data_IF_301755999744
#
_entry.id   IF_301755999744
#
_cell.length_a   1.000
_cell.length_b   1.000
_cell.length_c   1.000
_cell.angle_alpha   90.00
_cell.angle_beta   90.00
_cell.angle_gamma   90.00
#
_symmetry.space_group_name_H-M   'P 1'
#
loop_
_entity.id
_entity.type
_entity.pdbx_description
1 polymer ?
#
# COMPACT_ATOMS: atom_id res chain seq x y z
N UNK A 1 16.16 -11.22 12.69
CA UNK A 1 15.78 -9.42 12.49
C UNK A 1 14.80 -8.92 11.35
N UNK A 2 14.87 -9.56 9.82
CA UNK A 2 14.27 -8.97 8.70
C UNK A 2 12.86 -9.37 9.05
N UNK A 3 12.19 -9.96 9.67
CA UNK A 3 10.54 -10.14 9.60
C UNK A 3 9.79 -9.42 11.02
N UNK A 4 10.63 -8.50 11.35
CA UNK A 4 9.84 -7.95 12.30
C UNK A 4 9.48 -6.22 11.49
N UNK A 5 9.93 -6.34 10.29
CA UNK A 5 9.67 -4.89 9.50
C UNK A 5 8.89 -4.40 8.46
N UNK A 6 8.38 -5.91 7.64
CA UNK A 6 7.53 -6.30 7.20
C UNK A 6 6.10 -5.78 7.79
N UNK A 7 5.76 -4.76 6.64
CA UNK A 7 4.23 -4.17 6.81
C UNK A 7 3.01 -4.94 6.00
N UNK A 8 2.17 -5.33 6.51
CA UNK A 8 1.17 -5.82 6.15
C UNK A 8 -0.13 -5.29 6.32
N UNK A 9 -0.51 -4.95 4.68
CA UNK A 9 -2.12 -3.92 4.64
C UNK A 9 -3.20 -4.19 5.33
N UNK A 10 -3.03 -5.78 5.44
CA UNK A 10 -4.22 -6.23 6.00
C UNK A 10 -4.16 -6.66 7.53
N UNK A 11 -3.45 -5.96 7.65
CA UNK A 11 -3.33 -6.21 9.80
C UNK A 11 -3.03 -4.81 9.91
N UNK A 12 -2.47 -3.88 9.44
CA UNK A 12 -2.14 -2.84 9.95
C UNK A 12 -3.09 -1.48 9.77
N UNK A 13 -4.02 -1.86 9.09
CA UNK A 13 -4.78 -0.72 8.46
C UNK A 13 -6.42 -1.01 9.16
N UNK A 14 -6.65 -2.31 9.53
CA UNK A 14 -8.17 -2.59 10.69
C UNK A 14 -7.77 -2.64 11.83
N UNK A 15 -9.14 -2.19 12.43
CA UNK A 15 -8.99 -1.45 14.10
C UNK A 15 -8.93 -2.94 14.76
N UNK A 16 -8.24 -3.48 15.75
CA UNK A 16 -8.68 -5.03 16.13
C UNK A 16 -9.73 -5.25 16.67
N UNK A 17 -10.40 -3.95 17.38
CA UNK A 17 -12.26 -4.22 18.08
C UNK A 17 -13.14 -4.09 17.03
N UNK A 18 -13.01 -4.15 15.78
CA UNK A 18 -13.76 -3.18 14.10
C UNK A 18 -14.57 -4.62 14.00
N UNK A 19 -15.64 -4.13 13.74
CA UNK A 19 -16.87 -5.63 13.66
C UNK A 19 -16.74 -5.92 12.13
N UNK A 20 -15.56 -5.39 11.52
CA UNK A 20 -15.33 -6.21 10.09
C UNK A 20 -14.00 -7.14 9.98
N UNK A 21 -13.11 -6.89 11.54
CA UNK A 21 -12.67 -7.91 11.63
C UNK A 21 -13.08 -8.89 11.88
N UNK A 22 -13.83 -8.77 13.04
CA UNK A 22 -14.87 -10.24 13.33
C UNK A 22 -15.90 -11.25 12.33
N UNK A 23 -16.11 -9.83 11.16
CA UNK A 23 -16.61 -10.63 9.71
C UNK A 23 -15.60 -11.54 9.27
N UNK A 24 -14.66 -10.68 9.03
CA UNK A 24 -13.34 -11.48 7.97
C UNK A 24 -13.10 -12.71 9.23
N UNK A 25 -12.67 -12.43 10.26
CA UNK A 25 -12.29 -13.95 11.06
C UNK A 25 -13.47 -15.08 10.68
N UNK A 26 -14.58 -15.01 11.45
CA UNK A 26 -15.98 -15.59 10.96
C UNK A 26 -16.26 -16.27 9.28
N UNK A 27 -15.67 -15.55 8.42
CA UNK A 27 -15.71 -15.72 6.65
C UNK A 27 -14.64 -16.74 6.87
N UNK A 28 -13.40 -16.37 7.67
CA UNK A 28 -12.26 -17.88 7.81
C UNK A 28 -12.45 -18.55 7.74
N UNK A 29 -12.40 -19.03 9.26
CA UNK A 29 -13.61 -20.04 9.86
C UNK A 29 -14.05 -21.02 8.67
N UNK A 30 -15.55 -20.32 7.83
CA UNK A 30 -16.51 -21.02 7.05
C UNK A 30 -15.56 -21.49 5.76
N UNK A 31 -14.69 -20.56 5.04
CA UNK A 31 -14.16 -21.01 3.88
C UNK A 31 -12.65 -21.94 4.51
N UNK A 32 -12.23 -22.21 5.67
CA UNK A 32 -11.01 -22.74 6.07
C UNK A 32 -11.41 -24.01 6.10
N UNK A 33 -12.74 -24.37 6.60
CA UNK A 33 -13.07 -25.79 6.74
C UNK A 33 -14.27 -26.59 6.05
N UNK A 34 -14.35 -26.90 4.63
CA UNK A 34 -15.15 -27.43 4.19
C UNK A 34 -14.57 -28.13 2.83
N UNK A 35 -13.92 -29.06 2.48
CA UNK A 35 -14.07 -30.39 1.51
C UNK A 35 -15.50 -30.49 1.83
N UNK A 36 -16.76 -30.28 1.59
CA UNK A 36 -17.99 -30.43 0.79
C UNK A 36 -18.84 -29.24 0.17
N UNK A 37 -18.69 -30.07 -1.21
CA UNK A 37 -19.69 -30.39 -2.65
C UNK A 37 -21.14 -30.44 -1.65
N UNK A 38 -22.10 -29.41 -1.67
CA UNK A 38 -23.67 -29.06 -1.98
C UNK A 38 -24.60 -28.03 -2.09
N UNK A 39 -24.74 -27.95 -3.08
CA UNK A 39 -26.10 -27.59 -3.72
C UNK A 39 -26.65 -26.12 -3.30
N UNK A 40 -26.80 -24.85 -3.40
CA UNK A 40 -27.53 -24.21 -3.69
C UNK A 40 -27.61 -23.26 -4.88
N UNK A 41 -28.70 -22.58 -5.55
CA UNK A 41 -28.30 -21.87 -6.45
C UNK A 41 -28.90 -20.77 -6.29
N UNK A 42 -27.91 -19.46 -6.63
CA UNK A 42 -27.98 -17.47 -6.48
C UNK A 42 -27.36 -17.22 -5.34
N UNK A 43 -26.64 -16.24 -5.97
CA UNK A 43 -25.97 -15.36 -5.02
C UNK A 43 -24.66 -16.22 -3.95
N UNK A 44 -24.01 -16.84 -4.40
CA UNK A 44 -22.96 -17.07 -3.76
C UNK A 44 -21.95 -16.72 -4.00
N UNK A 45 -21.50 -15.58 -5.33
CA UNK A 45 -20.25 -15.26 -6.00
C UNK A 45 -19.37 -13.90 -5.16
N UNK A 46 -19.85 -13.33 -3.76
CA UNK A 46 -19.29 -12.38 -3.51
C UNK A 46 -18.48 -13.00 -2.30
N UNK A 47 -18.84 -13.98 -0.82
CA UNK A 47 -18.45 -13.64 0.22
C UNK A 47 -18.02 -15.38 0.59
N UNK A 48 -17.49 -16.00 -0.72
CA UNK A 48 -16.48 -17.07 -0.72
C UNK A 48 -14.67 -16.37 -0.44
N UNK A 49 -14.82 -15.24 -0.80
CA UNK A 49 -13.67 -14.43 -1.88
C UNK A 49 -12.21 -14.32 -0.87
N UNK A 50 -12.01 -14.31 0.55
CA UNK A 50 -11.22 -13.44 1.07
C UNK A 50 -10.55 -13.84 2.38
N UNK A 51 -10.55 -15.66 2.10
CA UNK A 51 -9.90 -15.90 3.44
C UNK A 51 -8.97 -17.08 3.60
N UNK A 52 -8.45 -17.54 2.25
CA UNK A 52 -7.97 -18.73 2.33
C UNK A 52 -7.43 -18.64 0.52
N UNK A 53 -7.89 -17.73 -0.01
CA UNK A 53 -7.53 -17.91 -1.90
C UNK A 53 -6.89 -16.76 -2.49
N UNK A 54 -5.52 -17.09 -3.00
CA UNK A 54 -5.03 -16.37 -3.77
C UNK A 54 -5.80 -15.33 -4.60
N UNK A 55 -5.89 -13.70 -4.94
CA UNK A 55 -6.51 -13.35 -5.69
C UNK A 55 -5.73 -12.64 -6.80
N UNK A 56 -5.66 -12.47 -8.23
CA UNK A 56 -5.01 -11.52 -8.59
C UNK A 56 -5.60 -11.34 -9.69
N UNK A 57 -5.66 -10.03 -9.83
CA UNK A 57 -6.42 -9.32 -11.15
C UNK A 57 -5.62 -9.12 -12.19
N UNK A 58 -5.83 -9.37 -13.25
CA UNK A 58 -4.76 -9.05 -14.46
C UNK A 58 -6.07 -8.19 -15.60
N UNK A 59 -5.66 -7.09 -16.15
CA UNK A 59 -6.56 -6.27 -16.70
C UNK A 59 -5.46 -5.74 -17.77
N UNK A 60 -6.24 -6.34 -19.05
CA UNK A 60 -5.80 -6.04 -20.30
C UNK A 60 -6.55 -4.72 -21.06
N UNK A 61 -5.97 -3.77 -21.55
CA UNK A 61 -6.19 -2.51 -21.89
C UNK A 61 -5.57 -1.98 -23.01
N UNK A 62 -6.23 -1.36 -24.18
CA UNK A 62 -5.23 -1.20 -25.55
C UNK A 62 -4.49 -0.29 -25.02
N UNK A 63 -3.29 -0.37 -25.86
CA UNK A 63 -1.83 0.49 -26.26
C UNK A 63 -2.46 1.61 -26.46
N UNK A 64 -3.29 1.81 -27.45
CA UNK A 64 -3.52 3.06 -28.17
C UNK A 64 -4.66 3.83 -27.33
N UNK A 65 -5.39 3.34 -26.35
CA UNK A 65 -6.27 4.45 -25.78
C UNK A 65 -7.56 3.56 -26.23
N UNK A 66 -7.72 3.13 -27.34
CA UNK A 66 -9.24 2.78 -27.94
C UNK A 66 -9.97 1.20 -27.23
N UNK A 67 -11.01 0.82 -28.58
CA UNK A 67 -11.70 -0.25 -28.02
C UNK A 67 -10.71 -1.14 -27.80
N UNK A 68 -10.90 -2.21 -26.42
CA UNK A 68 -10.11 -3.44 -26.56
C UNK A 68 -11.18 -4.45 -27.62
N UNK A 69 -13.17 -4.12 -28.17
CA UNK A 69 -13.59 -5.36 -28.56
C UNK A 69 -13.13 -5.67 -30.04
N UNK A 70 -11.87 -5.14 -30.31
CA UNK A 70 -11.43 -5.40 -32.06
C UNK A 70 -10.92 -6.67 -31.81
N UNK A 71 -11.05 -7.32 -32.92
CA UNK A 71 -10.78 -8.73 -33.07
C UNK A 71 -9.22 -9.23 -33.57
N UNK A 72 -8.04 -7.96 -33.30
CA UNK A 72 -6.81 -8.37 -33.40
C UNK A 72 -6.10 -7.79 -31.91
N UNK A 73 -6.98 -7.18 -31.19
CA UNK A 73 -6.97 -7.38 -29.53
C UNK A 73 -7.63 -8.01 -29.09
N UNK A 74 -8.71 -8.80 -29.34
CA UNK A 74 -9.16 -10.53 -29.20
C UNK A 74 -7.97 -11.62 -29.05
N UNK A 75 -7.07 -11.38 -30.26
CA UNK A 75 -6.61 -12.43 -30.71
C UNK A 75 -5.20 -12.19 -29.86
N UNK A 76 -4.51 -11.09 -29.43
CA UNK A 76 -3.59 -11.00 -28.61
C UNK A 76 -4.21 -11.20 -27.28
N UNK A 77 -5.38 -10.82 -26.66
CA UNK A 77 -5.78 -10.99 -25.31
C UNK A 77 -5.77 -12.95 -25.09
N UNK A 78 -6.46 -13.29 -26.00
CA UNK A 78 -6.39 -14.79 -25.79
C UNK A 78 -4.63 -15.24 -25.88
N UNK A 79 -3.86 -15.24 -26.62
CA UNK A 79 -2.42 -15.57 -26.68
C UNK A 79 -2.23 -14.97 -25.32
N UNK A 80 -1.78 -13.97 -24.49
CA UNK A 80 -1.78 -13.48 -23.37
C UNK A 80 -2.29 -14.47 -22.26
N UNK A 81 -3.83 -14.37 -22.17
CA UNK A 81 -4.41 -15.34 -21.10
C UNK A 81 -3.27 -16.86 -21.55
N UNK A 82 -3.15 -17.49 -22.54
CA UNK A 82 -2.79 -18.76 -22.79
C UNK A 82 -0.94 -18.97 -22.20
N UNK A 83 -0.40 -17.87 -22.30
CA UNK A 83 1.12 -17.61 -21.25
C UNK A 83 0.84 -17.47 -19.98
N UNK A 84 0.02 -16.76 -19.60
CA UNK A 84 -0.51 -16.66 -17.81
C UNK A 84 -0.38 -18.06 -17.56
N UNK A 85 -1.41 -18.89 -18.11
CA UNK A 85 -1.81 -20.63 -17.37
C UNK A 85 -0.69 -21.09 -17.61
N UNK A 86 0.38 -21.03 -18.71
CA UNK A 86 1.43 -21.60 -18.83
C UNK A 86 2.33 -20.87 -18.16
N UNK A 87 2.73 -20.07 -17.59
CA UNK A 87 3.47 -19.09 -16.86
C UNK A 87 4.51 -19.81 -15.78
N UNK A 88 6.00 -20.13 -15.81
CA UNK A 88 6.87 -21.05 -15.21
C UNK A 88 7.11 -19.84 -14.12
N UNK A 89 7.47 -19.91 -12.91
CA UNK A 89 8.33 -18.80 -12.52
C UNK A 89 9.21 -19.39 -11.77
N UNK A 90 10.62 -19.00 -11.57
CA UNK A 90 11.42 -19.74 -11.09
C UNK A 90 12.06 -19.23 -9.43
N UNK A 91 11.87 -19.62 -8.33
CA UNK A 91 12.48 -18.92 -7.33
C UNK A 91 13.17 -19.91 -6.84
N UNK A 92 14.81 -19.55 -6.76
CA UNK A 92 15.92 -20.53 -6.20
C UNK A 92 15.59 -21.98 -6.96
N UNK A 93 15.78 -23.05 -6.94
CA UNK A 93 16.05 -23.98 -7.04
C UNK A 93 14.27 -24.74 -7.66
N UNK A 94 13.33 -23.99 -7.02
CA UNK A 94 12.08 -24.99 -7.28
C UNK A 94 11.45 -23.81 -8.71
N UNK A 95 10.89 -24.88 -9.40
CA UNK A 95 9.60 -24.40 -10.87
C UNK A 95 8.48 -24.14 -10.23
N UNK A 96 7.61 -23.18 -10.22
CA UNK A 96 5.98 -22.91 -10.13
C UNK A 96 5.62 -22.88 -11.54
N UNK A 97 4.42 -23.68 -11.48
CA UNK A 97 3.78 -23.59 -12.55
C UNK A 97 2.33 -23.24 -12.29
N UNK A 98 1.64 -22.15 -12.80
CA UNK A 98 0.13 -21.59 -12.30
C UNK A 98 -0.61 -22.55 -12.25
N UNK A 99 -0.53 -23.32 -13.56
CA UNK A 99 -1.28 -24.22 -13.43
C UNK A 99 -1.55 -25.83 -11.96
N UNK A 100 -0.95 -25.75 -11.52
CA UNK A 100 -0.22 -26.98 -9.99
C UNK A 100 -0.71 -25.70 -8.85
N UNK A 101 -0.90 -24.50 -9.30
CA UNK A 101 -0.91 -23.82 -8.05
C UNK A 101 -2.71 -23.44 -7.97
N UNK A 102 -3.12 -23.00 -9.03
CA UNK A 102 -4.53 -22.47 -8.96
C UNK A 102 -5.79 -23.33 -9.17
N UNK A 103 -5.38 -25.03 -8.62
CA UNK A 103 -6.33 -26.40 -8.48
C UNK A 103 -7.02 -25.76 -6.71
N UNK A 104 -8.42 -25.88 -7.06
CA UNK A 104 -9.37 -26.58 -7.79
C UNK A 104 -9.93 -25.55 -8.79
N UNK A 105 -9.74 -23.76 -9.02
CA UNK A 105 -9.80 -22.84 -9.50
C UNK A 105 -10.00 -22.39 -10.80
N UNK A 106 -8.65 -23.43 -11.40
CA UNK A 106 -8.16 -22.70 -13.08
C UNK A 106 -9.10 -22.62 -13.79
N UNK A 107 -10.36 -23.29 -13.56
CA UNK A 107 -11.20 -23.28 -15.00
C UNK A 107 -12.04 -22.26 -15.52
N UNK A 108 -12.52 -21.56 -14.26
CA UNK A 108 -13.41 -20.29 -13.95
C UNK A 108 -13.43 -19.07 -14.89
N UNK A 109 -12.38 -18.55 -15.03
CA UNK A 109 -12.06 -17.16 -15.44
C UNK A 109 -11.42 -17.61 -16.80
N UNK A 110 -10.54 -18.13 -17.13
CA UNK A 110 -10.17 -18.81 -18.62
C UNK A 110 -11.03 -18.81 -19.37
N UNK A 111 -11.90 -20.10 -18.88
CA UNK A 111 -13.26 -20.65 -20.01
C UNK A 111 -14.31 -19.79 -20.40
N UNK A 112 -14.68 -18.60 -19.34
CA UNK A 112 -15.42 -17.81 -20.00
C UNK A 112 -15.20 -17.38 -21.22
N UNK A 113 -13.79 -16.24 -20.91
CA UNK A 113 -13.12 -15.11 -22.18
C UNK A 113 -13.32 -16.42 -23.27
N UNK A 114 -12.36 -17.74 -23.05
CA UNK A 114 -11.95 -18.63 -24.41
C UNK A 114 -13.62 -19.11 -25.24
N UNK A 115 -14.35 -19.34 -24.50
CA UNK A 115 -15.54 -19.75 -24.57
C UNK A 115 -16.61 -18.64 -25.80
N UNK A 116 -16.57 -17.15 -25.25
CA UNK A 116 -16.87 -16.26 -25.50
C UNK A 116 -16.02 -15.91 -26.93
N UNK A 117 -14.50 -16.07 -27.23
CA UNK A 117 -14.10 -15.51 -28.41
C UNK A 117 -14.39 -16.38 -28.93
N UNK A 118 -14.00 -17.74 -29.18
CA UNK A 118 -14.72 -18.79 -29.89
C UNK A 118 -15.93 -18.96 -30.87
N UNK A 119 -16.94 -18.62 -30.52
CA UNK A 119 -18.21 -18.23 -30.62
C UNK A 119 -18.12 -16.45 -31.59
N UNK A 120 -17.33 -15.77 -30.67
CA UNK A 120 -17.29 -14.43 -31.53
C UNK A 120 -16.65 -14.67 -32.94
N UNK A 121 -15.24 -15.45 -33.12
CA UNK A 121 -14.39 -15.78 -34.25
C UNK A 121 -15.48 -16.38 -34.93
N UNK A 122 -15.93 -17.35 -34.56
CA UNK A 122 -16.96 -18.67 -35.52
C UNK A 122 -18.07 -17.00 -36.22
N UNK A 123 -18.55 -16.37 -35.69
CA UNK A 123 -19.59 -15.57 -36.05
C UNK A 123 -18.73 -14.33 -37.27
N UNK A 124 -17.65 -14.09 -36.62
CA UNK A 124 -17.33 -13.35 -37.41
C UNK A 124 -16.49 -13.60 -38.50
N UNK A 125 -16.33 -14.69 -38.51
CA UNK A 125 -15.64 -15.98 -39.71
C UNK A 125 -16.78 -15.41 -40.93
N UNK A 126 -17.95 -15.73 -40.66
CA UNK A 126 -19.13 -16.65 -41.46
C UNK A 126 -19.57 -14.49 -41.40
N UNK A 127 -19.31 -13.84 -40.76
CA UNK A 127 -19.97 -12.13 -41.70
C UNK A 127 -18.94 -12.18 -42.73
N UNK A 128 -17.59 -12.71 -42.27
CA UNK A 128 -16.35 -11.70 -43.32
C UNK A 128 -16.79 -12.66 -44.73
N UNK A 129 -16.88 -13.79 -44.33
CA UNK A 129 -17.46 -14.56 -45.72
C UNK A 129 -18.47 -15.15 -46.27
N UNK A 130 -19.58 -14.67 -45.52
CA UNK A 130 -20.92 -14.52 -46.57
C UNK A 130 -21.52 -13.58 -46.03
N UNK A 131 -21.19 -12.80 -45.71
CA UNK A 131 -22.00 -11.51 -45.31
C UNK A 131 -23.57 -12.04 -44.86
N UNK A 132 -23.36 -12.72 -43.44
CA UNK A 132 -24.29 -13.09 -43.07
C UNK A 132 -23.96 -14.20 -41.49
N UNK A 133 -24.99 -13.93 -40.48
CA UNK A 133 -24.46 -14.81 -39.21
C UNK A 133 -25.47 -15.28 -38.33
N UNK A 134 -25.09 -16.35 -37.67
CA UNK A 134 -26.38 -17.08 -37.34
C UNK A 134 -26.94 -16.85 -35.82
N UNK A 135 -28.11 -16.75 -35.60
CA UNK A 135 -28.82 -16.18 -34.63
C UNK A 135 -28.45 -17.64 -33.50
N UNK A 136 -27.97 -18.20 -34.02
CA UNK A 136 -27.85 -19.56 -32.50
C UNK A 136 -26.80 -18.78 -31.13
N UNK A 137 -26.22 -17.49 -31.50
CA UNK A 137 -24.98 -17.25 -30.12
C UNK A 137 -25.86 -16.24 -30.56
N UNK A 138 -26.07 -15.60 -29.35
CA UNK A 138 -26.17 -13.97 -29.26
C UNK A 138 -25.29 -14.02 -28.16
N UNK A 139 -24.16 -12.88 -29.05
CA UNK A 139 -23.25 -12.12 -27.91
C UNK A 139 -23.42 -10.98 -27.22
N UNK A 140 -24.99 -10.55 -27.14
CA UNK A 140 -24.72 -9.43 -26.23
C UNK A 140 -24.61 -9.19 -24.63
N UNK A 141 -23.93 -8.32 -24.80
CA UNK A 141 -23.62 -7.35 -22.85
C UNK A 141 -25.25 -7.09 -22.86
N UNK A 142 -25.14 -7.59 -21.31
CA UNK A 142 -24.29 -7.72 -20.68
C UNK A 142 -24.15 -9.89 -19.99
N UNK A 143 -25.35 -10.11 -20.28
CA UNK A 143 -25.21 -11.55 -20.40
C UNK A 143 -25.34 -11.86 -22.08
N UNK A 144 -24.16 -12.98 -22.81
CA UNK A 144 -24.30 -14.08 -23.54
C UNK A 144 -25.38 -14.84 -23.37
N UNK A 145 -25.61 -15.93 -24.50
CA UNK A 145 -26.58 -16.55 -24.83
C UNK A 145 -25.94 -17.60 -25.85
N UNK A 146 -25.55 -19.19 -25.71
CA UNK A 146 -24.57 -19.93 -26.56
C UNK A 146 -25.25 -21.25 -26.33
N UNK A 147 -26.45 -21.60 -27.44
CA UNK A 147 -26.95 -22.49 -27.03
C UNK A 147 -27.76 -22.70 -26.27
N UNK A 148 -28.57 -21.65 -25.55
CA UNK A 148 -29.63 -21.18 -24.29
C UNK A 148 -28.92 -20.85 -23.56
N UNK A 149 -27.51 -21.46 -22.87
CA UNK A 149 -26.63 -21.39 -22.04
C UNK A 149 -26.24 -20.04 -22.05
N UNK A 150 -26.89 -19.29 -20.38
CA UNK A 150 -26.26 -17.83 -20.05
C UNK A 150 -24.72 -17.84 -19.92
N UNK A 151 -24.39 -16.70 -20.97
CA UNK A 151 -22.25 -16.67 -20.07
C UNK A 151 -22.70 -14.92 -19.89
N UNK A 152 -22.03 -14.37 -18.23
CA UNK A 152 -22.25 -13.57 -17.87
C UNK A 152 -20.73 -12.71 -18.54
N UNK A 153 -21.14 -11.89 -19.50
CA UNK A 153 -19.99 -11.15 -19.94
C UNK A 153 -19.22 -9.98 -19.26
N UNK A 154 -20.29 -9.16 -18.37
CA UNK A 154 -20.08 -8.07 -17.57
C UNK A 154 -19.10 -8.44 -16.53
N UNK A 155 -18.40 -10.03 -16.47
CA UNK A 155 -17.53 -10.67 -15.48
C UNK A 155 -16.03 -10.77 -16.05
N UNK A 156 -15.98 -10.00 -16.48
CA UNK A 156 -15.12 -9.77 -17.65
C UNK A 156 -14.78 -8.56 -18.74
N UNK A 157 -15.73 -7.93 -19.41
CA UNK A 157 -16.10 -6.51 -20.10
C UNK A 157 -15.90 -5.84 -19.27
N UNK A 158 -15.74 -4.56 -19.19
CA UNK A 158 -15.40 -3.37 -18.16
C UNK A 158 -15.36 -2.03 -19.21
N UNK A 159 -16.15 -0.95 -18.60
CA UNK A 159 -16.25 0.01 -19.28
C UNK A 159 -17.00 0.11 -20.88
N UNK A 160 -18.06 -0.45 -20.81
CA UNK A 160 -18.73 -1.56 -22.20
C UNK A 160 -19.38 0.05 -22.15
N UNK A 161 -19.88 0.49 -23.48
CA UNK A 161 -20.61 1.74 -24.46
C UNK A 161 -21.01 0.93 -25.15
N UNK A 162 -22.65 0.46 -25.25
CA UNK A 162 -23.56 0.03 -25.93
C UNK A 162 -23.73 0.81 -27.24
N UNK A 163 -24.28 0.36 -28.60
CA UNK A 163 -24.68 1.20 -29.40
C UNK A 163 -25.85 1.97 -29.63
N UNK A 164 -26.04 2.82 -29.70
CA UNK A 164 -27.15 4.07 -29.18
C UNK A 164 -28.57 3.37 -30.15
N UNK A 165 -29.30 2.89 -29.64
CA UNK A 165 -30.28 2.32 -30.09
C UNK A 165 -31.45 3.46 -30.77
N UNK A 166 -31.44 4.43 -30.26
CA UNK A 166 -32.03 5.53 -30.74
C UNK A 166 -32.08 5.78 -32.59
N UNK A 167 -31.37 5.10 -33.33
CA UNK A 167 -31.69 4.85 -34.48
C UNK A 167 -31.70 3.93 -35.45
N UNK A 168 -32.35 2.62 -34.06
CA UNK A 168 -32.31 1.29 -34.64
C UNK A 168 -33.74 0.92 -35.13
N UNK A 169 -34.08 0.67 -36.62
CA UNK A 169 -35.57 0.56 -36.30
C UNK A 169 -36.25 -0.51 -35.55
N UNK A 170 -37.29 0.24 -35.28
CA UNK A 170 -38.24 -0.79 -34.23
C UNK A 170 -37.91 -2.35 -34.40
N UNK A 171 -37.75 -3.27 -33.39
CA UNK A 171 -37.89 -4.79 -33.62
C UNK A 171 -38.87 -5.00 -34.83
N UNK A 172 -38.51 -5.54 -35.82
CA UNK A 172 -39.44 -6.03 -36.32
C UNK A 172 -40.25 -7.10 -35.45
N UNK A 173 -42.24 -7.35 -35.82
CA UNK A 173 -42.50 -8.15 -34.85
C UNK A 173 -42.64 -9.16 -35.90
N UNK A 174 -41.12 -10.01 -35.86
CA UNK A 174 -41.59 -11.35 -36.87
C UNK A 174 -42.21 -12.07 -35.93
N UNK A 175 -43.60 -12.50 -36.43
CA UNK A 175 -44.46 -13.61 -35.71
C UNK A 175 -43.84 -15.28 -35.27
N UNK A 176 -44.17 -15.46 -33.95
CA UNK A 176 -43.24 -16.23 -33.56
C UNK A 176 -43.62 -17.40 -33.90
N UNK A 177 -43.16 -18.30 -34.93
CA UNK A 177 -42.79 -19.76 -35.70
C UNK A 177 -42.42 -20.64 -34.99
N UNK A 178 -43.40 -21.59 -34.67
CA UNK A 178 -42.53 -22.41 -34.23
C UNK A 178 -41.27 -23.57 -34.70
N UNK A 179 -41.24 -22.90 -36.12
CA UNK A 179 -39.92 -23.27 -36.84
C UNK A 179 -38.73 -22.56 -36.42
N UNK A 180 -38.96 -21.70 -35.69
CA UNK A 180 -37.66 -20.91 -35.25
C UNK A 180 -36.86 -21.89 -34.15
N UNK A 181 -37.61 -22.82 -33.72
CA UNK A 181 -36.58 -24.17 -32.54
C UNK A 181 -35.51 -25.40 -33.28
N UNK A 182 -35.91 -24.85 -34.65
CA UNK A 182 -35.22 -26.12 -35.66
C UNK A 182 -34.06 -25.53 -36.39
N UNK A 183 -34.36 -24.32 -36.99
CA UNK A 183 -33.37 -23.63 -37.87
C UNK A 183 -33.17 -22.10 -37.46
N UNK A 184 -31.57 -22.43 -37.55
CA UNK A 184 -31.12 -21.01 -37.26
C UNK A 184 -31.62 -19.65 -38.25
N UNK A 185 -31.70 -19.42 -37.92
CA UNK A 185 -31.66 -17.28 -38.90
C UNK A 185 -30.75 -16.79 -39.32
N UNK A 186 -30.76 -16.24 -40.39
CA UNK A 186 -29.35 -15.89 -41.05
C UNK A 186 -29.85 -14.68 -41.05
N UNK A 187 -29.14 -13.97 -40.14
CA UNK A 187 -29.25 -12.12 -39.88
C UNK A 187 -27.81 -11.57 -40.55
N UNK A 188 -28.75 -11.13 -42.23
CA UNK A 188 -27.69 -9.86 -43.12
C UNK A 188 -26.98 -9.09 -42.41
N UNK A 189 -25.64 -8.50 -43.01
CA UNK A 189 -24.96 -7.90 -42.30
C UNK A 189 -24.65 -6.93 -43.29
N UNK A 190 -25.02 -5.46 -42.58
CA UNK A 190 -24.95 -3.74 -43.37
C UNK A 190 -23.40 -4.03 -43.77
N UNK A 191 -22.68 -3.40 -45.00
CA UNK A 191 -21.45 -2.87 -45.14
C UNK A 191 -21.11 -1.75 -45.02
N UNK A 192 -22.11 -0.78 -43.97
CA UNK A 192 -21.46 0.30 -43.69
C UNK A 192 -20.98 0.35 -42.26
N UNK A 193 -21.58 -0.05 -41.53
CA UNK A 193 -21.19 -0.49 -40.09
C UNK A 193 -20.19 -1.81 -39.92
N UNK A 194 -19.32 -1.62 -38.96
CA UNK A 194 -18.32 -1.82 -38.12
C UNK A 194 -18.88 -3.56 -37.68
N UNK A 195 -18.02 -4.59 -38.38
CA UNK A 195 -18.59 -5.60 -38.15
C UNK A 195 -19.12 -6.27 -36.67
N UNK A 196 -17.76 -6.31 -36.04
CA UNK A 196 -17.94 -6.25 -34.27
C UNK A 196 -19.05 -5.83 -33.78
N UNK A 197 -19.58 -4.43 -34.25
CA UNK A 197 -20.58 -3.96 -33.53
C UNK A 197 -22.21 -4.23 -33.63
N UNK A 198 -21.97 -4.92 -34.99
CA UNK A 198 -23.06 -5.89 -35.79
C UNK A 198 -23.09 -7.56 -35.04
N UNK A 199 -22.45 -8.14 -34.64
CA UNK A 199 -22.41 -8.92 -34.33
C UNK A 199 -22.43 -9.08 -32.62
N UNK A 200 -21.97 -8.17 -32.23
CA UNK A 200 -21.99 -8.03 -30.88
C UNK A 200 -23.28 -6.28 -30.55
N UNK A 201 -23.76 -6.35 -29.36
CA UNK A 201 -24.35 -4.76 -28.68
C UNK A 201 -23.23 -3.61 -28.49
N UNK A 202 -22.31 -4.15 -28.56
CA UNK A 202 -20.70 -3.30 -27.97
C UNK A 202 -20.34 -2.23 -28.84
N UNK A 203 -20.25 -0.92 -28.77
CA UNK A 203 -19.29 0.13 -29.97
C UNK A 203 -18.08 -0.15 -29.04
N UNK A 204 -17.95 -0.13 -27.68
CA UNK A 204 -16.71 0.26 -26.76
C UNK A 204 -16.28 -0.33 -25.75
N UNK A 205 -15.08 -0.91 -25.49
CA UNK A 205 -14.72 -2.03 -24.39
C UNK A 205 -13.79 -1.13 -23.81
N UNK A 206 -13.46 -0.92 -22.92
CA UNK A 206 -11.94 -0.08 -22.07
C UNK A 206 -11.28 -0.85 -21.71
N UNK A 207 -12.14 -2.17 -20.57
CA UNK A 207 -11.22 -3.10 -20.08
C UNK A 207 -11.73 -4.19 -20.23
N UNK A 208 -10.53 -5.57 -20.79
CA UNK A 208 -10.33 -6.60 -20.27
C UNK A 208 -9.99 -7.36 -18.76
N UNK A 209 -11.40 -7.73 -17.72
CA UNK A 209 -10.44 -7.66 -16.48
C UNK A 209 -10.38 -9.80 -16.44
N UNK A 210 -9.48 -10.25 -16.18
CA UNK A 210 -9.40 -11.63 -16.04
C UNK A 210 -9.08 -11.70 -14.05
N UNK A 211 -9.49 -12.82 -13.68
CA UNK A 211 -9.63 -13.10 -12.28
C UNK A 211 -8.87 -14.38 -12.15
N UNK A 212 -7.99 -14.24 -11.75
CA UNK A 212 -6.84 -15.77 -10.95
C UNK A 212 -6.58 -16.31 -10.10
N UNK A 213 -6.88 -17.29 -9.61
CA UNK A 213 -7.14 -17.91 -8.04
C UNK A 213 -6.38 -19.05 -7.58
N UNK A 214 -5.72 -18.51 -6.78
CA UNK A 214 -4.94 -19.86 -6.23
C UNK A 214 -4.98 -20.08 -4.31
N UNK A 215 -5.15 -21.56 -4.24
CA UNK A 215 -5.18 -22.11 -3.01
C UNK A 215 -4.53 -22.30 -2.12
N UNK A 216 -4.40 -21.08 -1.00
CA UNK A 216 -3.39 -20.72 0.08
C UNK A 216 -3.63 -21.79 1.34
N UNK A 217 -3.77 -23.21 1.02
CA UNK A 217 -4.05 -24.08 1.86
C UNK A 217 -3.11 -24.79 2.86
N UNK A 218 -1.95 -24.60 1.94
CA UNK A 218 -0.73 -24.71 2.99
C UNK A 218 0.33 -23.81 3.40
N UNK A 219 1.13 -23.83 3.86
CA UNK A 219 2.63 -22.87 4.20
C UNK A 219 3.42 -22.81 2.93
N UNK A 220 3.61 -24.21 2.55
CA UNK A 220 4.39 -24.15 1.22
C UNK A 220 4.04 -23.35 0.05
N UNK A 221 2.76 -23.77 0.02
CA UNK A 221 1.92 -23.14 -0.86
C UNK A 221 1.45 -21.87 -1.32
N UNK A 222 2.07 -21.49 0.01
CA UNK A 222 1.78 -19.54 0.26
C UNK A 222 2.96 -19.61 -0.26
N UNK A 223 3.76 -19.83 -0.10
CA UNK A 223 4.86 -19.04 -0.07
C UNK A 223 5.15 -19.02 -1.95
N UNK A 224 4.67 -20.39 -2.29
CA UNK A 224 4.80 -20.86 -3.79
C UNK A 224 3.87 -19.76 -4.70
N UNK A 225 2.77 -19.52 -3.92
CA UNK A 225 2.05 -18.79 -4.55
C UNK A 225 2.47 -17.05 -4.26
N UNK A 226 2.67 -16.67 -3.44
CA UNK A 226 3.76 -15.21 -3.20
C UNK A 226 4.63 -15.27 -4.19
N UNK A 227 5.52 -16.25 -4.39
CA UNK A 227 6.58 -16.32 -5.39
C UNK A 227 6.38 -16.20 -6.76
N UNK A 228 5.33 -16.77 -7.02
CA UNK A 228 4.65 -16.52 -8.78
C UNK A 228 4.42 -15.35 -8.35
N UNK A 229 3.34 -14.54 -8.06
CA UNK A 229 2.74 -13.32 -7.86
C UNK A 229 3.94 -12.69 -8.46
N UNK A 230 5.04 -12.47 -7.45
CA UNK A 230 5.86 -11.56 -7.47
C UNK A 230 6.39 -11.88 -9.44
N UNK A 231 6.93 -13.09 -9.72
CA UNK A 231 6.91 -13.29 -10.53
C UNK A 231 6.37 -13.29 -12.08
N UNK A 232 5.19 -12.90 -11.68
CA UNK A 232 3.97 -12.79 -12.94
C UNK A 232 3.90 -11.04 -13.09
N UNK A 233 3.82 -10.23 -11.97
CA UNK A 233 4.32 -8.78 -12.27
C UNK A 233 5.31 -8.81 -12.91
N UNK A 234 6.74 -9.30 -12.76
CA UNK A 234 8.05 -8.66 -13.52
C UNK A 234 7.91 -9.57 -15.43
N UNK A 235 6.93 -10.71 -15.32
CA UNK A 235 6.77 -10.93 -16.56
C UNK A 235 5.60 -9.91 -17.36
N UNK A 236 4.84 -9.40 -16.52
CA UNK A 236 3.94 -9.02 -17.05
C UNK A 236 4.19 -7.12 -17.52
N UNK A 237 5.69 -6.60 -17.02
CA UNK A 237 6.42 -5.91 -17.09
C UNK A 237 7.47 -6.21 -18.12
N UNK A 238 8.10 -6.79 -18.21
CA UNK A 238 8.68 -7.30 -19.75
C UNK A 238 7.85 -7.27 -20.81
N UNK A 239 6.69 -7.87 -20.66
CA UNK A 239 5.84 -7.96 -22.17
C UNK A 239 5.50 -6.81 -22.56
N UNK A 240 4.84 -5.89 -21.60
CA UNK A 240 5.21 -4.14 -21.75
C UNK A 240 6.23 -3.49 -22.21
N UNK A 241 6.90 -3.63 -21.87
CA UNK A 241 8.34 -3.45 -22.73
C UNK A 241 8.81 -4.10 -24.11
N UNK A 242 7.78 -4.96 -24.71
CA UNK A 242 8.05 -5.36 -25.52
C UNK A 242 8.99 -6.35 -25.74
N UNK A 243 9.53 -6.74 -24.91
CA UNK A 243 10.70 -8.04 -24.69
C UNK A 243 10.17 -9.46 -25.54
N UNK A 244 8.93 -9.69 -25.35
CA UNK A 244 8.86 -11.06 -26.13
C UNK A 244 7.65 -10.81 -26.79
N UNK A 245 7.34 -9.47 -27.46
CA UNK A 245 6.88 -9.63 -28.81
C UNK A 245 6.93 -8.17 -29.70
N UNK A 246 7.63 -8.05 -30.76
CA UNK A 246 7.55 -6.63 -30.97
C UNK A 246 6.56 -5.54 -31.39
N UNK A 247 5.35 -5.72 -31.49
CA UNK A 247 3.93 -5.83 -31.49
C UNK A 247 2.82 -5.92 -30.68
N UNK A 248 3.18 -5.43 -29.23
CA UNK A 248 2.28 -5.55 -28.39
C UNK A 248 1.05 -3.84 -28.30
N UNK A 249 -0.12 -5.04 -29.15
CA UNK A 249 -1.30 -4.10 -29.15
C UNK A 249 -2.22 -3.93 -27.73
N UNK A 250 -2.23 -4.76 -27.05
CA UNK A 250 -2.91 -4.44 -25.50
C UNK A 250 -1.51 -4.31 -24.07
N UNK A 251 -1.74 -3.27 -23.51
CA UNK A 251 -1.44 -3.49 -22.33
C UNK A 251 -1.68 -4.23 -20.94
N UNK A 252 -0.60 -4.90 -20.53
CA UNK A 252 -0.97 -5.70 -19.54
C UNK A 252 -1.34 -4.85 -18.21
N UNK A 253 -1.47 -5.22 -17.07
CA UNK A 253 -1.94 -4.39 -15.59
C UNK A 253 -2.16 -5.48 -14.25
N UNK A 254 -1.44 -5.53 -13.65
CA UNK A 254 -1.31 -6.89 -12.51
C UNK A 254 -1.60 -5.72 -11.33
N UNK A 255 -2.30 -6.68 -10.24
CA UNK A 255 -2.67 -6.29 -8.85
C UNK A 255 -3.37 -7.30 -8.40
N UNK A 256 -2.32 -7.30 -7.04
CA UNK A 256 -2.30 -8.79 -6.43
C UNK A 256 -1.97 -7.68 -5.04
N UNK A 257 -2.26 -8.92 -3.89
CA UNK A 257 -1.91 -8.48 -2.74
C UNK A 257 -0.69 -8.48 -2.11
N UNK A 258 0.34 -9.48 -2.79
CA UNK A 258 1.50 -9.51 -2.18
C UNK A 258 2.88 -8.24 -3.19
N UNK A 259 1.81 -8.19 -4.66
CA UNK A 259 2.56 -7.10 -4.79
C UNK A 259 2.66 -6.03 -4.14
N UNK A 260 1.22 -5.42 -3.77
CA UNK A 260 0.84 -4.49 -3.11
C UNK A 260 1.93 -4.55 -1.51
N UNK A 261 2.51 -5.30 -1.43
CA UNK A 261 3.01 -5.71 -0.20
C UNK A 261 4.73 -4.85 -0.42
N UNK A 262 4.84 -5.77 -1.82
CA UNK A 262 6.19 -5.52 -2.17
C UNK A 262 6.49 -3.88 -2.29
N UNK A 263 5.43 -2.94 -3.01
CA UNK A 263 5.92 -1.59 -3.18
C UNK A 263 5.59 -1.05 -2.55
N UNK A 264 4.64 -1.01 -1.10
CA UNK A 264 4.78 -0.37 0.07
C UNK A 264 6.23 -0.30 0.52
N UNK A 265 6.12 -1.29 0.48
CA UNK A 265 7.86 -1.99 1.59
C UNK A 265 8.97 -1.21 0.84
N UNK A 266 9.25 -1.24 -0.27
CA UNK A 266 10.25 -0.89 -1.65
C UNK A 266 10.18 0.75 -1.10
N UNK A 267 9.06 1.36 -1.13
CA UNK A 267 8.77 2.84 -0.69
C UNK A 267 9.40 3.46 0.45
N UNK A 268 8.96 2.58 1.38
CA UNK A 268 9.16 3.12 2.81
C UNK A 268 10.52 2.36 2.55
N UNK A 269 11.30 1.68 2.34
CA UNK A 269 13.11 1.25 2.60
C UNK A 269 13.56 2.45 1.54
N UNK A 270 13.12 2.91 0.91
CA UNK A 270 13.42 3.96 -0.48
C UNK A 270 12.92 5.61 0.58
N UNK A 271 12.41 5.55 1.34
CA UNK A 271 12.07 6.63 2.72
C UNK A 271 12.82 6.43 3.63
N UNK A 272 13.65 5.61 4.05
CA UNK A 272 14.29 5.48 5.01
C UNK A 272 15.58 6.07 5.27
N UNK A 273 16.61 5.98 4.61
CA UNK A 273 17.55 6.92 4.13
C UNK A 273 17.22 8.23 4.57
N UNK A 274 16.10 8.92 3.72
CA UNK A 274 15.47 10.43 4.24
C UNK A 274 15.40 10.69 5.31
N UNK A 275 14.51 9.61 6.26
CA UNK A 275 15.19 9.84 7.70
C UNK A 275 15.52 10.40 8.43
N UNK A 276 16.86 9.14 7.89
CA UNK A 276 18.52 8.99 8.67
C UNK A 276 18.82 10.76 8.61
N UNK A 277 18.99 11.09 7.27
CA UNK A 277 19.48 12.67 6.67
C UNK A 277 18.52 13.30 7.32
N UNK A 278 17.37 13.40 7.39
CA UNK A 278 16.62 14.56 8.56
C UNK A 278 17.46 14.60 10.22
N UNK A 279 17.28 13.27 10.73
CA UNK A 279 17.38 13.07 11.98
C UNK A 279 18.88 13.42 12.54
N UNK A 280 19.89 12.98 11.26
CA UNK A 280 21.57 13.85 11.07
C UNK A 280 21.45 15.45 11.14
N UNK A 281 20.39 15.75 10.71
CA UNK A 281 20.59 17.52 10.01
C UNK A 281 20.18 17.81 11.57
N UNK A 282 19.19 17.59 11.90
CA UNK A 282 18.55 18.30 13.81
C UNK A 282 19.47 17.94 14.53
N UNK A 283 20.10 17.07 14.45
CA UNK A 283 21.11 16.82 15.64
C UNK A 283 22.49 17.81 15.23
N UNK A 284 22.68 18.12 13.98
CA UNK A 284 23.74 18.76 13.42
C UNK A 284 23.43 20.15 14.24
N UNK A 285 22.09 20.78 13.66
CA UNK A 285 21.69 22.27 14.03
C UNK A 285 21.34 22.47 15.14
N UNK A 286 21.13 21.36 16.15
CA UNK A 286 21.16 21.48 17.44
C UNK A 286 22.47 21.95 18.35
N UNK A 287 23.34 20.69 18.05
CA UNK A 287 24.66 20.78 17.61
C UNK A 287 25.18 22.53 17.49
N UNK A 288 25.01 22.87 16.44
CA UNK A 288 25.83 24.12 15.74
C UNK A 288 24.97 25.28 16.28
N UNK A 289 24.07 25.52 17.19
CA UNK A 289 23.08 26.27 18.09
C UNK A 289 23.95 26.66 19.26
N UNK A 290 24.28 25.26 19.56
CA UNK A 290 25.06 25.30 20.82
C UNK A 290 25.90 25.62 20.89
N UNK A 291 27.03 25.25 19.67
CA UNK A 291 28.28 25.40 19.62
C UNK A 291 28.58 27.18 19.62
N UNK A 292 27.69 27.73 18.81
CA UNK A 292 27.56 29.11 18.44
C UNK A 292 27.49 29.64 19.32
N UNK A 293 26.58 29.59 20.74
CA UNK A 293 26.23 30.09 21.84
C UNK A 293 27.21 30.03 22.94
N UNK A 294 27.95 29.07 22.60
CA UNK A 294 29.23 28.67 23.74
C UNK A 294 30.32 29.90 22.92
N UNK A 295 30.80 30.12 21.84
CA UNK A 295 31.57 30.86 20.65
C UNK A 295 30.98 32.36 21.31
N UNK A 296 30.04 32.66 21.14
CA UNK A 296 29.24 34.08 21.40
C UNK A 296 29.43 34.69 22.65
N UNK A 297 29.64 33.82 23.61
CA UNK A 297 29.95 34.17 25.20
C UNK A 297 31.48 34.24 25.77
N UNK A 298 32.74 34.34 24.56
CA UNK A 298 33.90 33.99 24.52
C UNK A 298 34.81 33.36 26.24
N UNK A 299 34.12 32.49 26.46
CA UNK A 299 34.13 31.33 27.10
C UNK A 299 33.85 30.06 26.64
N UNK A 300 34.38 29.42 26.13
CA UNK A 300 34.75 27.92 25.74
C UNK A 300 34.79 26.88 26.97
N UNK A 301 34.47 26.72 28.01
CA UNK A 301 34.29 26.03 28.93
C UNK A 301 34.12 24.39 28.73
N UNK A 302 34.62 23.54 28.99
CA UNK A 302 33.81 22.12 29.05
C UNK A 302 33.28 21.81 29.48
N UNK A 303 32.64 22.32 30.88
CA UNK A 303 31.16 22.30 31.36
C UNK A 303 30.44 22.81 30.36
N UNK A 304 30.12 23.65 29.50
CA UNK A 304 28.87 24.28 28.37
C UNK A 304 28.93 23.46 27.55
N UNK A 305 29.94 22.96 26.77
CA UNK A 305 29.80 21.79 26.05
C UNK A 305 29.49 20.59 26.09
N UNK A 306 29.78 20.24 27.47
CA UNK A 306 29.14 18.67 28.09
C UNK A 306 27.68 19.10 28.41
N UNK A 307 27.06 20.10 28.58
CA UNK A 307 26.17 20.23 28.88
C UNK A 307 24.87 20.21 27.89
N UNK A 308 25.41 20.51 26.30
CA UNK A 308 25.42 20.85 25.06
C UNK A 308 24.94 18.68 24.52
N UNK A 309 26.26 18.65 24.99
CA UNK A 309 25.94 17.19 24.48
C UNK A 309 24.97 16.03 25.52
N UNK A 310 24.95 16.88 26.62
CA UNK A 310 24.28 15.99 28.04
C UNK A 310 22.48 16.39 26.54
N UNK A 311 22.31 17.34 26.66
CA UNK A 311 20.99 18.06 26.42
C UNK A 311 20.92 17.03 24.53
N UNK A 312 21.40 16.60 24.16
CA UNK A 312 21.22 16.09 22.95
C UNK A 312 21.33 14.34 22.74
N UNK A 313 22.22 13.92 23.58
CA UNK A 313 22.34 12.63 24.33
C UNK A 313 21.14 11.68 24.85
N UNK A 314 20.06 13.16 26.09
CA UNK A 314 19.29 12.36 26.39
C UNK A 314 17.95 11.78 26.16
N UNK A 315 17.50 12.32 24.78
CA UNK A 315 16.84 12.51 23.52
C UNK A 315 16.70 11.26 22.85
N UNK A 316 17.92 11.22 22.67
CA UNK A 316 18.66 9.93 22.01
C UNK A 316 18.69 8.96 21.89
N UNK A 317 18.70 8.76 24.00
CA UNK A 317 18.87 7.35 24.38
C UNK A 317 17.42 7.33 24.83
N UNK A 318 16.50 7.82 25.36
CA UNK A 318 14.79 8.14 25.03
C UNK A 318 14.64 7.43 23.93
N UNK A 319 14.71 7.87 22.84
CA UNK A 319 13.87 6.93 21.28
C UNK A 319 14.72 6.01 21.26
N UNK A 320 16.05 5.20 21.10
CA UNK A 320 16.58 3.94 21.17
C UNK A 320 15.98 3.18 22.34
N UNK A 321 15.82 2.99 24.13
CA UNK A 321 15.35 2.49 24.68
C UNK A 321 14.38 2.10 24.20
N UNK A 322 13.42 3.30 23.87
CA UNK A 322 11.69 2.94 23.24
C UNK A 322 11.46 1.71 21.83
N UNK A 323 12.52 2.06 21.54
CA UNK A 323 12.54 1.13 20.13
C UNK A 323 13.06 -0.28 20.68
N UNK A 324 13.98 -0.18 21.95
CA UNK A 324 13.91 -1.50 22.44
C UNK A 324 13.03 -2.28 23.14
N UNK A 325 12.33 -1.67 24.25
CA UNK A 325 10.91 -1.86 24.80
C UNK A 325 9.86 -2.20 23.52
N UNK A 326 9.55 -1.55 22.64
CA UNK A 326 8.72 -2.08 21.69
C UNK A 326 9.17 -3.37 21.47
N UNK A 327 10.64 -3.50 20.44
CA UNK A 327 10.48 -4.83 19.79
C UNK A 327 10.69 -5.88 21.33
N UNK A 328 10.97 -5.78 22.28
CA UNK A 328 11.00 -6.70 23.62
C UNK A 328 9.36 -7.04 23.77
N UNK A 329 8.38 -6.42 23.25
CA UNK A 329 7.27 -6.25 23.66
C UNK A 329 6.57 -7.14 22.31
N UNK A 330 7.05 -7.81 21.22
CA UNK A 330 7.13 -8.20 20.28
C UNK A 330 6.60 -6.91 19.08
N UNK A 331 6.36 -6.07 19.34
CA UNK A 331 5.30 -5.56 18.61
C UNK A 331 6.13 -5.15 17.20
N UNK A 332 5.65 -5.32 16.06
CA UNK A 332 6.01 -5.02 14.63
C UNK A 332 6.57 -3.03 14.52
N UNK A 333 7.63 -2.93 14.16
CA UNK A 333 7.87 -1.80 14.05
C UNK A 333 7.98 -1.32 12.63
N UNK A 334 6.65 -0.35 12.01
CA UNK A 334 5.85 0.32 11.22
C UNK A 334 6.87 1.24 10.90
N UNK A 335 6.59 1.58 9.15
CA UNK A 335 7.27 2.65 8.85
C UNK A 335 7.06 3.97 9.12
N UNK A 336 5.71 4.24 9.99
CA UNK A 336 5.36 5.68 10.68
C UNK A 336 6.02 5.91 12.05
N UNK A 337 6.59 4.73 12.57
CA UNK A 337 7.75 4.57 14.23
C UNK A 337 8.86 5.34 13.45
N UNK A 338 9.29 5.19 12.37
CA UNK A 338 10.77 6.08 11.57
C UNK A 338 10.13 7.93 11.98
N UNK A 339 9.36 8.09 12.04
CA UNK A 339 8.87 9.75 12.13
C UNK A 339 9.39 10.01 13.55
N UNK A 340 8.94 9.52 14.62
CA UNK A 340 8.91 9.26 15.85
C UNK A 340 9.92 9.76 16.64
N UNK A 341 11.51 9.69 16.26
CA UNK A 341 12.62 10.27 16.80
C UNK A 341 12.67 12.01 16.05
N UNK A 342 12.32 12.42 15.17
CA UNK A 342 12.16 13.44 14.61
C UNK A 342 10.92 14.51 15.50
N UNK A 343 9.82 13.88 15.55
CA UNK A 343 8.51 14.81 16.37
C UNK A 343 9.45 14.66 18.04
N UNK A 344 10.06 14.24 18.45
CA UNK A 344 10.16 13.97 19.98
C UNK A 344 11.34 14.82 19.66
N UNK A 345 12.48 15.15 19.20
CA UNK A 345 13.75 16.20 19.26
C UNK A 345 12.85 17.55 19.06
N UNK A 346 12.01 17.83 18.18
CA UNK A 346 11.12 18.54 17.52
C UNK A 346 10.02 19.05 18.47
N UNK A 347 9.79 18.32 19.49
CA UNK A 347 8.03 18.61 20.61
C UNK A 347 8.87 18.26 22.03
N UNK A 348 9.55 19.64 22.24
CA UNK A 348 10.06 19.39 23.42
C UNK A 348 9.16 18.69 24.87
N UNK A 349 8.61 19.26 26.02
CA UNK A 349 7.65 18.82 26.58
C UNK A 349 5.99 19.52 26.98
N UNK A 350 6.00 20.52 26.19
CA UNK A 350 5.23 21.63 25.57
C UNK A 350 3.94 20.69 24.98
N UNK A 351 4.12 19.74 23.63
CA UNK A 351 3.39 19.57 23.30
C UNK A 351 2.28 17.94 23.98
N UNK A 352 3.26 17.42 24.86
CA UNK A 352 2.64 16.35 25.68
C UNK A 352 1.24 17.49 26.92
N UNK A 353 1.24 18.64 26.86
CA UNK A 353 -0.03 19.17 27.38
C UNK A 353 -0.60 19.44 26.29
N UNK A 354 -0.70 19.75 24.95
CA UNK A 354 -1.38 20.05 24.08
C UNK A 354 -2.13 18.55 23.67
N UNK A 355 -1.18 17.45 23.71
CA UNK A 355 -2.40 16.15 23.42
C UNK A 355 -2.94 15.70 24.39
N UNK A 356 -2.74 16.03 25.37
CA UNK A 356 -3.69 15.72 27.17
C UNK A 356 -4.91 16.60 27.06
N UNK A 357 -4.83 18.21 26.30
CA UNK A 357 -5.75 18.95 26.25
C UNK A 357 -7.10 18.14 25.08
N UNK A 358 -6.14 17.49 23.95
CA UNK A 358 -6.84 17.48 22.76
C UNK A 358 -7.48 15.99 23.02
N UNK A 359 -6.82 14.86 23.83
CA UNK A 359 -7.38 13.83 23.99
C UNK A 359 -8.67 13.86 25.22
N UNK A 360 -8.50 14.79 26.36
CA UNK A 360 -9.59 15.15 27.46
C UNK A 360 -10.83 16.35 26.36
N UNK A 361 -10.71 16.61 25.43
CA UNK A 361 -11.28 16.64 24.59
C UNK A 361 -12.56 16.45 23.87
N UNK A 362 -11.93 14.98 22.78
CA UNK A 362 -12.26 13.82 22.18
C UNK A 362 -12.76 12.87 23.68
N UNK A 363 -12.52 12.62 24.41
CA UNK A 363 -13.26 12.15 25.93
C UNK A 363 -14.30 12.33 25.90
N UNK A 364 -14.38 14.08 26.34
CA UNK A 364 -15.86 14.39 26.18
C UNK A 364 -16.67 14.75 25.23
N UNK A 365 -16.28 14.70 24.30
CA UNK A 365 -17.70 14.28 22.85
C UNK A 365 -17.92 13.39 23.21
N UNK A 366 -17.51 12.33 23.23
CA UNK A 366 -18.26 10.85 24.05
C UNK A 366 -18.09 9.72 22.58
N UNK A 367 -17.40 10.24 21.81
CA UNK A 367 -16.63 9.77 20.49
C UNK A 367 -15.54 7.94 21.06
N UNK A 368 -16.64 7.34 22.13
CA UNK A 368 -16.07 5.76 22.56
C UNK A 368 -15.50 4.52 21.66
N UNK A 369 -16.21 5.23 20.28
CA UNK A 369 -15.73 3.77 19.72
C UNK A 369 -14.84 4.41 18.55
N UNK A 370 -13.43 4.69 19.34
CA UNK A 370 -12.40 4.98 18.24
C UNK A 370 -11.59 4.11 17.73
N UNK A 371 -11.98 3.45 16.75
CA UNK A 371 -11.73 2.37 15.76
C UNK A 371 -10.02 2.87 15.83
N UNK A 372 -9.62 3.16 16.40
CA UNK A 372 -8.14 3.44 15.42
C UNK A 372 -7.37 2.42 15.20
N UNK A 373 -6.53 2.33 13.68
CA UNK A 373 -5.59 1.80 13.20
C UNK A 373 -4.89 1.38 14.15
N UNK A 374 -4.38 0.04 14.05
CA UNK A 374 -3.22 -0.64 14.68
C UNK A 374 -2.02 0.18 14.60
N UNK A 375 -1.31 0.41 13.52
CA UNK A 375 -0.49 1.03 13.22
C UNK A 375 -0.56 2.45 14.00
N UNK A 376 -1.56 3.61 14.11
CA UNK A 376 -1.48 4.60 14.91
C UNK A 376 -1.45 4.65 16.46
N UNK A 377 -2.42 3.68 16.83
CA UNK A 377 -2.47 2.76 18.12
C UNK A 377 -0.88 2.76 19.17
N UNK A 378 0.07 1.99 18.08
CA UNK A 378 1.61 1.73 18.13
C UNK A 378 2.52 2.87 17.91
N UNK A 379 2.16 3.78 17.34
CA UNK A 379 2.70 5.28 16.89
C UNK A 379 2.63 6.16 18.63
N UNK A 380 1.34 6.19 18.95
CA UNK A 380 1.03 6.89 19.72
C UNK A 380 1.49 6.18 21.53
N UNK A 381 1.36 4.74 21.38
CA UNK A 381 2.21 4.63 22.57
C UNK A 381 3.35 4.39 22.49
N UNK A 382 4.02 4.38 21.53
CA UNK A 382 5.58 4.44 21.22
C UNK A 382 5.94 5.95 21.39
N UNK A 383 5.22 6.93 20.96
CA UNK A 383 5.95 8.50 21.22
C UNK A 383 5.73 8.54 22.84
N UNK A 384 4.48 7.56 23.18
CA UNK A 384 4.14 8.66 24.70
C UNK A 384 5.21 7.78 25.99
N UNK A 385 5.64 6.74 25.37
CA UNK A 385 6.68 5.79 26.31
C UNK A 385 8.00 6.71 25.97
N UNK A 386 7.99 6.91 25.06
CA UNK A 386 9.70 7.74 24.32
C UNK A 386 9.63 9.22 25.56
N UNK A 387 8.53 10.29 25.54
CA UNK A 387 8.49 11.09 26.43
C UNK A 387 8.35 10.79 27.57
N UNK A 388 8.05 10.06 27.93
CA UNK A 388 8.16 9.42 29.50
C UNK A 388 9.93 9.14 29.95
N UNK A 389 10.27 8.69 28.97
CA UNK A 389 11.63 8.00 28.86
C UNK A 389 12.37 9.48 28.84
N UNK A 390 11.99 10.44 28.14
CA UNK A 390 12.78 11.60 28.29
C UNK A 390 12.59 12.31 29.13
N UNK A 391 11.76 12.54 29.65
CA UNK A 391 11.38 13.04 31.17
C UNK A 391 12.68 12.75 32.04
N UNK A 392 12.37 11.22 32.12
CA UNK A 392 13.45 10.21 33.37
C UNK A 392 14.82 10.61 33.30
N UNK A 393 15.04 10.60 31.79
CA UNK A 393 16.60 10.95 31.91
C UNK A 393 16.70 11.85 31.95
N UNK A 394 15.97 13.19 30.97
CA UNK A 394 16.35 14.63 31.50
C UNK A 394 16.43 15.15 33.53
N UNK A 395 15.33 14.37 34.27
CA UNK A 395 15.56 14.68 35.42
C UNK A 395 16.70 13.63 36.36
N UNK A 396 17.26 12.60 35.42
CA UNK A 396 18.38 11.50 35.81
C UNK A 396 19.61 12.02 35.70
N UNK A 397 19.76 12.08 34.39
CA UNK A 397 21.17 12.16 33.50
C UNK A 397 21.75 13.92 33.38
N UNK A 398 20.57 15.08 33.59
CA UNK A 398 20.68 16.50 33.35
C UNK A 398 21.44 16.79 34.70
N UNK A 399 20.61 16.31 35.40
CA UNK A 399 21.16 16.73 37.11
C UNK A 399 22.62 16.68 37.07
N UNK A 400 23.21 15.47 37.25
CA UNK A 400 25.06 15.06 37.35
C UNK A 400 25.34 15.66 36.04
N UNK A 401 25.19 16.12 35.25
CA UNK A 401 25.69 16.83 33.84
C UNK A 401 25.52 18.04 34.63
N UNK A 402 24.81 18.80 34.62
CA UNK A 402 24.85 20.00 35.14
C UNK A 402 25.99 20.81 36.25
N UNK A 403 25.78 19.34 37.02
CA UNK A 403 26.65 19.50 38.56
C UNK A 403 28.12 19.37 38.04
N UNK A 404 28.87 18.09 37.25
CA UNK A 404 29.82 18.64 36.88
C UNK A 404 29.93 19.34 35.75
N UNK A 405 29.29 19.89 35.19
CA UNK A 405 29.50 21.43 34.12
C UNK A 405 29.96 22.41 35.32
N UNK A 406 29.02 22.46 35.95
CA UNK A 406 29.43 23.88 37.22
C UNK A 406 30.34 23.49 38.03
N UNK A 407 31.13 22.17 38.15
CA UNK A 407 32.33 21.74 38.94
C UNK A 407 33.55 22.10 38.15
N UNK A 408 33.27 21.90 36.69
CA UNK A 408 34.68 22.36 35.79
C UNK A 408 34.66 23.99 35.55
N UNK A 409 33.65 24.47 35.30
CA UNK A 409 33.50 26.44 35.59
C UNK A 409 34.27 26.46 36.50
N UNK A 410 34.28 26.35 37.76
CA UNK A 410 34.37 26.84 38.93
C UNK A 410 36.06 26.51 39.05
N UNK A 411 36.44 25.54 38.31
CA UNK A 411 38.03 25.11 37.92
C UNK A 411 38.59 25.95 37.20
N UNK A 412 38.21 26.05 36.22
CA UNK A 412 38.41 26.86 35.06
C UNK A 412 38.69 28.63 35.42
N UNK A 413 37.75 28.97 36.33
CA UNK A 413 37.97 30.06 37.18
C UNK A 413 38.43 30.03 38.35
N UNK A 414 38.78 29.67 38.57
CA UNK A 414 40.39 29.04 39.76
C UNK A 414 41.47 29.26 38.84
N UNK A 415 42.02 28.88 38.22
CA UNK A 415 43.03 28.10 37.45
C UNK A 415 43.42 29.81 36.52
N UNK A 416 42.20 30.24 36.07
CA UNK A 416 42.20 31.60 35.71
C UNK A 416 42.58 32.86 36.33
N UNK A 417 42.01 32.18 37.84
CA UNK A 417 42.74 33.34 39.10
C UNK A 417 44.09 33.45 39.31
N UNK A 418 44.30 32.17 39.86
CA UNK A 418 45.94 31.96 39.82
C UNK A 418 47.30 32.41 38.46
N UNK A 419 46.33 32.14 37.21
CA UNK A 419 47.00 32.87 36.21
C UNK A 419 47.46 34.21 36.21
N UNK A 420 46.19 35.19 36.94
CA UNK A 420 45.90 36.35 37.25
C UNK A 420 47.17 37.35 38.25
N UNK A 421 47.72 36.48 38.23
CA UNK A 421 48.80 37.54 39.02
C UNK A 421 49.93 38.63 38.27
N UNK A 422 49.05 39.15 37.17
CA UNK A 422 49.33 40.30 36.11
C UNK A 422 48.57 40.95 35.34
N UNK A 423 48.97 42.32 35.98
CA UNK A 423 48.08 43.29 34.92
C UNK A 423 46.94 43.40 34.45
N UNK A 424 45.85 42.62 33.79
CA UNK A 424 45.34 42.41 33.38
C UNK A 424 43.77 42.88 34.15
N UNK A 425 43.79 43.23 35.47
CA UNK A 425 42.72 43.83 36.24
C UNK A 425 41.75 44.93 36.02
N UNK A 426 42.64 45.66 34.70
CA UNK A 426 42.12 47.21 33.70
C UNK A 426 41.27 47.25 33.01
N UNK A 427 40.51 45.94 32.57
CA UNK A 427 39.53 45.75 31.71
C UNK A 427 38.41 45.20 31.56
N UNK A 428 37.75 45.46 32.63
CA UNK A 428 36.30 44.44 33.75
C UNK A 428 35.34 45.82 33.86
N UNK A 429 34.82 46.74 32.79
CA UNK A 429 33.92 47.58 33.31
C UNK A 429 32.81 46.94 34.03
N UNK A 430 31.72 47.26 34.74
CA UNK A 430 30.71 46.49 35.61
C UNK A 430 29.59 47.21 34.60
N UNK A 431 28.72 46.65 33.92
CA UNK A 431 27.68 46.97 33.68
C UNK A 431 27.37 46.30 32.13
N UNK A 432 27.04 45.78 31.33
CA UNK A 432 25.91 45.74 30.34
C UNK A 432 24.82 44.89 30.75
N UNK A 433 23.73 45.16 30.35
CA UNK A 433 21.97 45.00 30.83
C UNK A 433 21.86 43.75 29.90
N UNK A 434 21.42 42.62 30.92
CA UNK A 434 21.11 41.66 30.34
C UNK A 434 19.81 41.88 29.05
N UNK A 435 20.32 41.86 28.07
CA UNK A 435 19.17 41.19 26.83
C UNK A 435 18.78 40.13 26.33
N UNK A 436 17.99 39.22 26.44
CA UNK A 436 17.88 38.13 26.11
C UNK A 436 17.64 37.96 24.36
N UNK A 437 18.76 36.82 24.09
CA UNK A 437 18.59 36.55 22.80
C UNK A 437 17.91 35.11 22.56
N UNK A 438 16.86 35.11 21.50
CA UNK A 438 15.91 34.15 21.54
C UNK A 438 16.07 32.60 21.90
N UNK A 439 17.24 32.20 21.97
CA UNK A 439 17.55 30.75 22.27
C UNK A 439 17.13 30.44 24.13
N UNK A 440 17.59 31.02 24.65
CA UNK A 440 16.98 31.32 26.25
C UNK A 440 16.01 30.96 26.75
N UNK A 441 15.00 31.27 25.52
CA UNK A 441 13.34 31.94 26.13
C UNK A 441 12.78 30.19 25.95
N UNK A 442 13.59 29.54 25.14
CA UNK A 442 13.57 27.98 25.08
C UNK A 442 13.41 26.89 26.65
N UNK A 443 14.63 27.01 27.19
CA UNK A 443 15.08 26.58 28.56
C UNK A 443 14.63 27.18 29.65
N UNK A 444 14.25 28.58 29.89
CA UNK A 444 13.90 29.19 30.80
C UNK A 444 12.21 28.92 31.34
N UNK A 445 11.51 28.66 29.89
CA UNK A 445 10.21 28.70 29.63
C UNK A 445 10.26 26.97 31.07
N UNK A 446 10.68 26.40 30.57
CA UNK A 446 10.29 24.73 31.14
C UNK A 446 10.53 24.58 32.67
N UNK A 447 11.43 25.49 33.25
CA UNK A 447 11.67 25.67 34.59
C UNK A 447 10.67 26.63 35.26
N UNK A 448 10.01 27.36 34.57
CA UNK A 448 9.09 27.97 35.55
C UNK A 448 7.74 27.35 35.62
N UNK A 449 7.73 26.06 35.57
CA UNK A 449 6.58 25.53 35.42
C UNK A 449 6.60 23.46 36.45
N UNK A 450 7.70 24.06 36.88
CA UNK A 450 8.06 22.91 38.03
C UNK A 450 8.01 23.18 39.23
#
# INVERSE_FOLDING_TARGET
MSEYLLDSIQEGYTALDARSRHEFAVMCQFSGNSGQSLFFPLERSFFSYLAGIMKLIVVLMAKDGGSMHRKAHFDEAENIINDIYNLTVRSGERRMEYRRLCEPYCSSSKKLFVTFKKYFDVTYKSAVEYHYYSDSYNLSYPFGSIWGVRIPLEKALFGVRLVDSTNAPPPKTVKSSRWRRFFSERIPIDPNKTIESQITNMEHVSLMVLFLYGNKSTPSKTADLTSWELGMYEWSRQVNQGEYRNHSLVKLLIFGTEILNMEINTSNRKLAPYFGAGFSSMIGFVALCVFSSAYYYDAVDLGKILVGIGATLCPLLAITSTYGVLCLMGSRINSLLFVMPFLIMGVGVDAAFLMVNSWQKLTLRGYSNSESYVEVRLFCFGTATSMGLTYVYQLILFGPVLSLAAGCEKKSRLEAKDYDGGWRKAVRSPNLPQHPSCCCFYLQYTWKII
#
